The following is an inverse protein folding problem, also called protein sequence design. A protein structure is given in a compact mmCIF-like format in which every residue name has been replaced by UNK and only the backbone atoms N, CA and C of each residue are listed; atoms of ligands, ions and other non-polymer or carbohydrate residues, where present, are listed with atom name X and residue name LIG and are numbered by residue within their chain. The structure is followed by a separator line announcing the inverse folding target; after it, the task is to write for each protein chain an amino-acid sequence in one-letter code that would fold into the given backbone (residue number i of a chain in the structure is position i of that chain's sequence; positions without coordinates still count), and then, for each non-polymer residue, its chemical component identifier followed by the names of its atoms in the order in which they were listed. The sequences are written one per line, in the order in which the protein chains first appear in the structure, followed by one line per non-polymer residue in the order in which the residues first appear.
data_IF_277540901832
#
_entry.id   IF_277540901832
#
_cell.length_a   1.000
_cell.length_b   1.000
_cell.length_c   1.000
_cell.angle_alpha   90.00
_cell.angle_beta   90.00
_cell.angle_gamma   90.00
#
_symmetry.space_group_name_H-M   'P 1'
#
loop_
_entity.id
_entity.type
_entity.pdbx_description
1 polymer ?
#
# COMPACT_ATOMS: atom_id res chain seq x y z
N UNK A 1 17.89 -9.57 12.33
CA UNK A 1 16.98 -9.09 13.38
C UNK A 1 15.73 -9.43 13.03
N UNK A 2 15.09 -10.01 13.97
CA UNK A 2 13.85 -10.68 13.89
C UNK A 2 12.58 -9.44 14.37
N UNK A 3 11.64 -9.02 13.18
CA UNK A 3 10.29 -8.13 13.65
C UNK A 3 9.26 -8.91 12.96
N UNK A 4 7.94 -8.37 13.38
CA UNK A 4 6.74 -8.46 12.82
C UNK A 4 6.48 -7.33 11.73
N UNK A 5 5.55 -8.38 11.33
CA UNK A 5 5.37 -6.67 9.88
C UNK A 5 3.19 -6.47 10.43
N UNK A 6 2.86 -5.52 10.61
CA UNK A 6 1.16 -5.33 10.08
C UNK A 6 1.25 -4.70 8.96
N UNK A 7 0.52 -4.85 8.22
CA UNK A 7 -0.48 -4.11 7.23
C UNK A 7 -1.51 -3.49 7.38
N UNK A 8 -1.74 -1.85 7.52
CA UNK A 8 -2.83 -1.69 7.88
C UNK A 8 -3.42 -1.37 6.11
N UNK A 9 -5.08 -1.70 6.62
CA UNK A 9 -5.65 -2.58 5.08
C UNK A 9 -6.97 -1.73 5.17
N UNK A 10 -7.08 -1.37 6.09
CA UNK A 10 -8.69 -0.88 6.80
C UNK A 10 -9.68 0.62 5.86
N UNK A 11 -8.46 1.22 5.41
CA UNK A 11 -8.89 2.86 5.23
C UNK A 11 -9.88 3.03 4.05
N UNK A 12 -10.86 3.83 3.98
CA UNK A 12 -11.99 4.33 3.29
C UNK A 12 -11.31 5.46 2.81
N UNK A 13 -10.95 5.90 1.97
CA UNK A 13 -10.85 7.51 1.41
C UNK A 13 -11.94 7.90 0.49
N UNK A 14 -13.02 8.78 0.12
CA UNK A 14 -13.63 9.33 -0.47
C UNK A 14 -13.24 9.92 -1.38
N UNK A 15 -11.98 10.13 -1.74
CA UNK A 15 -11.33 10.77 -2.97
C UNK A 15 -11.12 9.76 -3.98
N UNK A 16 -11.53 8.33 -3.63
CA UNK A 16 -11.45 7.44 -4.31
C UNK A 16 -12.31 7.41 -5.53
N UNK A 17 -13.57 7.90 -4.74
CA UNK A 17 -14.77 8.12 -5.40
C UNK A 17 -15.63 6.50 -5.56
N UNK A 18 -16.27 6.25 -6.67
CA UNK A 18 -16.57 5.36 -7.26
C UNK A 18 -15.44 3.62 -7.12
N UNK A 19 -14.37 4.45 -7.38
CA UNK A 19 -13.40 3.05 -7.30
C UNK A 19 -13.29 2.02 -6.09
N UNK A 20 -14.05 2.46 -5.04
CA UNK A 20 -13.63 2.27 -3.95
C UNK A 20 -14.82 1.69 -3.22
N UNK A 21 -15.55 1.51 -3.82
CA UNK A 21 -17.32 1.18 -3.55
C UNK A 21 -17.35 -0.22 -3.52
N UNK A 22 -16.64 -1.11 -4.25
CA UNK A 22 -17.11 -2.54 -4.18
C UNK A 22 -15.30 -3.31 -3.50
N UNK A 23 -14.76 -2.29 -3.48
CA UNK A 23 -13.17 -2.62 -2.75
C UNK A 23 -12.10 -2.26 -2.34
N UNK A 24 -11.79 -2.79 -1.21
CA UNK A 24 -11.08 -1.92 -0.30
C UNK A 24 -9.62 -1.20 -1.23
N UNK A 25 -9.20 0.16 -1.05
CA UNK A 25 -8.08 0.43 -1.54
C UNK A 25 -7.03 -0.22 -2.10
N UNK A 26 -6.57 -0.92 -0.89
CA UNK A 26 -4.78 -1.99 -0.80
C UNK A 26 -5.63 -3.40 -1.60
N UNK A 27 -6.87 -3.25 -2.19
CA UNK A 27 -6.46 -4.25 -3.47
C UNK A 27 -7.25 -4.04 -4.77
N UNK A 28 -6.82 -2.41 -4.73
CA UNK A 28 -6.99 -1.58 -5.63
C UNK A 28 -5.76 -2.66 -7.19
N UNK A 29 -6.23 -2.62 -8.22
CA UNK A 29 -5.32 -2.91 -9.06
C UNK A 29 -4.21 -1.97 -9.38
N UNK A 30 -3.06 -2.65 -10.00
CA UNK A 30 -1.57 -1.98 -9.93
C UNK A 30 -1.05 -2.40 -11.28
N UNK A 31 -0.97 -1.39 -12.34
CA UNK A 31 0.51 -2.33 -13.26
C UNK A 31 0.11 -3.78 -14.23
N UNK A 32 -1.15 -3.65 -14.44
CA UNK A 32 -1.95 -4.67 -14.98
C UNK A 32 -2.03 -6.01 -14.11
N UNK A 33 -1.30 -6.27 -13.29
CA UNK A 33 -1.22 -7.77 -12.79
C UNK A 33 -1.19 -7.83 -11.23
N UNK A 34 -0.41 -6.73 -10.53
CA UNK A 34 -0.47 -6.44 -9.63
C UNK A 34 -1.65 -5.67 -8.68
N UNK A 35 -1.94 -5.76 -7.47
CA UNK A 35 -2.86 -5.45 -6.18
C UNK A 35 -1.58 -4.38 -5.15
N UNK A 36 -2.37 -3.22 -4.72
CA UNK A 36 -1.47 -2.37 -3.95
C UNK A 36 -0.83 -3.12 -2.93
N UNK A 37 -1.08 -4.01 -2.02
CA UNK A 37 -0.94 -4.48 -1.34
C UNK A 37 0.10 -5.62 -1.29
N UNK A 38 0.52 -5.84 -2.58
CA UNK A 38 1.35 -6.90 -3.35
C UNK A 38 2.82 -6.05 -2.77
N UNK A 39 2.90 -5.15 -2.90
CA UNK A 39 4.14 -3.96 -3.08
C UNK A 39 4.86 -3.99 -1.04
N UNK A 40 3.87 -3.66 -0.72
CA UNK A 40 4.22 -3.79 0.98
C UNK A 40 4.20 -5.50 1.38
N UNK A 41 3.39 -6.31 0.62
CA UNK A 41 3.67 -7.46 1.63
C UNK A 41 5.26 -8.45 0.63
N UNK A 42 5.95 -7.78 -0.55
CA UNK A 42 6.99 -8.15 -1.08
C UNK A 42 8.07 -7.55 0.07
N UNK A 43 7.59 -6.60 0.11
CA UNK A 43 8.46 -5.54 1.22
C UNK A 43 9.28 -6.59 2.61
N UNK A 44 7.64 -7.03 2.75
CA UNK A 44 8.12 -7.51 3.99
C UNK A 44 8.64 -9.50 3.75
N UNK A 45 8.80 -9.66 2.66
CA UNK A 45 8.93 -10.99 2.61
C UNK A 45 10.49 -11.27 1.80
N UNK A 46 10.76 -9.73 1.13
CA UNK A 46 12.01 -9.97 0.64
C UNK A 46 13.20 -9.54 1.71
N UNK A 47 12.67 -8.39 3.12
CA UNK A 47 13.26 -8.29 4.23
C UNK A 47 13.14 -9.22 4.82
N UNK A 48 12.29 -10.34 5.05
CA UNK A 48 13.11 -11.95 5.84
C UNK A 48 12.06 -11.55 6.96
N UNK A 49 10.54 -10.91 6.78
CA UNK A 49 9.73 -10.54 7.96
C UNK A 49 8.79 -11.58 7.54
N UNK A 50 8.79 -12.68 8.30
CA UNK A 50 8.23 -13.97 8.36
C UNK A 50 6.54 -13.79 8.94
N UNK A 51 6.16 -13.26 10.36
CA UNK A 51 5.04 -12.91 10.61
C UNK A 51 4.34 -11.91 10.45
N UNK A 52 3.50 -12.09 9.41
CA UNK A 52 2.69 -10.41 8.85
C UNK A 52 0.89 -10.44 9.59
N UNK A 53 0.70 -9.24 9.86
CA UNK A 53 -1.08 -9.37 10.08
C UNK A 53 -1.13 -8.47 8.96
N UNK A 54 -2.28 -8.74 8.36
CA UNK A 54 -2.74 -7.39 7.63
C UNK A 54 -4.25 -6.92 8.21
N UNK A 55 -4.43 -5.92 9.15
CA UNK A 55 -5.59 -5.22 9.16
C UNK A 55 -6.67 -4.31 8.66
N UNK A 56 -7.82 -5.11 8.03
CA UNK A 56 -8.89 -4.94 6.74
C UNK A 56 -10.11 -4.50 7.83
N UNK A 57 -10.71 -3.91 6.95
CA UNK A 57 -12.18 -3.43 7.54
C UNK A 57 -13.43 -2.66 6.38
N UNK A 58 -13.41 -2.00 5.61
CA UNK A 58 -14.14 -1.59 4.53
C UNK A 58 -13.71 -2.66 3.11
N UNK A 59 -15.06 -2.79 2.86
CA UNK A 59 -14.86 -3.51 1.45
C UNK A 59 -13.70 -4.74 1.40
N UNK A 60 -13.35 -5.45 2.42
CA UNK A 60 -12.33 -6.42 2.28
C UNK A 60 -12.32 -7.85 1.71
N UNK A 61 -13.79 -8.12 1.52
CA UNK A 61 -14.08 -9.38 0.53
C UNK A 61 -12.84 -10.03 -0.13
N UNK A 62 -12.85 -8.94 -1.55
CA UNK A 62 -12.08 -8.60 -2.48
C UNK A 62 -10.37 -8.71 -2.09
N UNK A 63 -10.33 -8.25 -1.15
CA UNK A 63 -8.68 -7.98 -0.45
C UNK A 63 -8.68 -9.77 0.06
N UNK A 64 -9.21 -10.31 1.27
CA UNK A 64 -9.41 -11.39 1.51
C UNK A 64 -9.35 -12.44 0.85
N UNK A 65 -9.67 -12.45 -0.23
CA UNK A 65 -9.50 -13.55 -1.23
C UNK A 65 -8.28 -13.67 -2.18
N UNK A 66 -7.64 -12.28 -2.39
CA UNK A 66 -6.27 -12.00 -3.03
C UNK A 66 -5.30 -13.16 -1.84
N UNK A 67 -5.59 -12.68 -0.32
CA UNK A 67 -4.92 -13.01 0.55
C UNK A 67 -5.00 -14.49 0.80
N UNK A 68 -5.97 -15.11 0.59
CA UNK A 68 -6.44 -16.42 0.87
C UNK A 68 -5.37 -17.96 0.62
N UNK A 69 -4.00 -17.18 -0.07
CA UNK A 69 -3.50 -18.59 -0.01
C UNK A 69 -2.09 -17.26 0.51
N UNK A 70 -1.05 -17.47 0.92
CA UNK A 70 -0.04 -17.05 1.34
C UNK A 70 1.54 -17.37 0.94
N UNK A 71 1.19 -18.55 0.54
CA UNK A 71 2.48 -18.92 -0.94
C UNK A 71 2.81 -17.93 -1.44
N UNK A 72 2.29 -17.12 -2.11
CA UNK A 72 2.45 -16.18 -3.24
C UNK A 72 3.78 -15.06 -2.51
N UNK A 73 3.69 -14.77 -1.59
CA UNK A 73 4.74 -14.20 -0.82
C UNK A 73 5.56 -14.95 0.25
N UNK A 74 5.76 -16.14 0.10
CA UNK A 74 6.43 -17.04 0.98
C UNK A 74 6.19 -16.94 2.07
N UNK A 75 4.67 -16.83 2.91
CA UNK A 75 4.33 -16.36 4.32
C UNK A 75 3.72 -18.27 4.21
N UNK A 76 3.68 -18.97 3.89
CA UNK A 76 3.37 -20.31 4.31
C UNK A 76 4.49 -21.19 5.07
N UNK A 77 5.57 -20.83 5.53
CA UNK A 77 6.96 -21.76 6.29
C UNK A 77 5.80 -21.93 7.38
N UNK A 78 6.65 -23.06 7.66
CA UNK A 78 6.06 -23.96 9.49
C UNK A 78 6.29 -22.50 10.27
N UNK A 79 6.96 -21.93 10.41
CA UNK A 79 7.02 -21.01 11.74
C UNK A 79 6.83 -19.07 10.67
N UNK A 80 5.88 -18.69 11.81
CA UNK A 80 5.32 -17.46 10.63
C UNK A 80 3.80 -17.67 10.31
N UNK A 81 3.52 -16.82 9.00
CA UNK A 81 2.58 -16.85 8.41
C UNK A 81 1.85 -15.49 8.05
N UNK A 82 1.12 -15.50 7.02
CA UNK A 82 0.22 -14.64 6.98
C UNK A 82 -1.16 -13.99 7.38
N UNK A 83 -1.43 -13.28 8.25
CA UNK A 83 -2.77 -13.56 9.25
C UNK A 83 -3.53 -12.07 9.00
N UNK A 84 -5.05 -12.18 8.60
CA UNK A 84 -6.09 -11.43 8.26
C UNK A 84 -7.03 -10.76 8.91
N UNK A 85 -6.59 -9.97 9.78
CA UNK A 85 -7.97 -9.68 10.54
C UNK A 85 -8.83 -8.71 9.88
N UNK A 86 -10.07 -8.93 10.60
CA UNK A 86 -11.44 -7.85 10.69
C UNK A 86 -11.70 -7.76 11.83
N UNK A 87 -12.87 -6.52 11.95
CA UNK A 87 -13.66 -6.24 12.96
C UNK A 87 -14.14 -7.34 13.48
N UNK A 88 -13.92 -7.41 14.92
CA UNK A 88 -14.49 -8.74 15.60
C UNK A 88 -15.61 -8.61 16.36
N UNK A 89 -16.93 -8.92 16.35
CA UNK A 89 -18.00 -8.76 17.66
C UNK A 89 -17.52 -9.53 18.92
N UNK A 90 -16.88 -8.99 20.00
CA UNK A 90 -16.79 -9.65 21.45
C UNK A 90 -17.90 -9.14 22.22
N UNK A 91 -18.17 -9.54 23.81
CA UNK A 91 -18.75 -9.04 24.35
C UNK A 91 -18.63 -7.91 24.82
N UNK A 92 -16.89 -7.14 24.67
CA UNK A 92 -16.75 -5.80 25.12
C UNK A 92 -16.36 -4.89 23.85
N UNK A 93 -16.92 -5.69 23.15
CA UNK A 93 -16.91 -4.51 21.10
C UNK A 93 -17.47 -5.36 20.53
N UNK A 94 -18.49 -4.27 20.25
CA UNK A 94 -19.39 -4.53 18.78
C UNK A 94 -19.19 -3.54 17.87
N UNK A 95 -18.13 -2.49 17.68
CA UNK A 95 -17.91 -1.70 16.77
C UNK A 95 -16.66 -2.35 15.63
N UNK A 96 -17.13 -1.17 14.60
CA UNK A 96 -15.59 -1.61 13.88
C UNK A 96 -14.57 -0.66 14.39
N UNK A 97 -13.54 -0.13 13.69
CA UNK A 97 -11.82 0.18 14.51
C UNK A 97 -12.19 1.42 13.93
N UNK A 98 -12.18 1.73 15.34
CA UNK A 98 -12.46 3.58 15.18
C UNK A 98 -11.19 4.15 14.57
N UNK A 99 -9.99 3.98 14.59
CA UNK A 99 -8.81 4.68 14.01
C UNK A 99 -7.90 3.69 13.80
N UNK A 100 -6.40 3.96 13.35
CA UNK A 100 -5.22 3.33 12.94
C UNK A 100 -4.85 2.63 14.61
N UNK A 101 -4.86 3.47 15.67
CA UNK A 101 -3.92 3.04 17.09
C UNK A 101 -5.55 1.82 17.88
N UNK A 102 -6.51 2.21 17.36
CA UNK A 102 -7.89 1.03 18.22
C UNK A 102 -7.39 -0.17 16.99
N UNK A 103 -7.76 0.12 15.88
CA UNK A 103 -7.01 -1.60 14.76
C UNK A 103 -6.02 -1.82 15.29
N UNK A 104 -4.68 -1.48 16.17
CA UNK A 104 -4.09 -2.43 16.22
C UNK A 104 -4.52 -2.67 18.07
N UNK A 105 -4.98 -2.01 18.36
CA UNK A 105 -5.58 -2.44 19.96
C UNK A 105 -6.32 -3.83 19.92
N UNK A 106 -7.16 -3.46 19.16
CA UNK A 106 -7.82 -4.56 18.99
C UNK A 106 -7.43 -5.80 18.87
N UNK A 107 -6.36 -6.12 18.26
CA UNK A 107 -5.40 -7.51 17.77
C UNK A 107 -4.82 -7.15 18.62
N UNK A 108 -4.73 -6.89 19.62
CA UNK A 108 -2.97 -6.59 20.63
C UNK A 108 -2.27 -8.13 21.15
N UNK A 109 -3.31 -8.54 21.35
CA UNK A 109 -3.47 -10.57 21.65
C UNK A 109 -1.90 -10.86 20.36
N UNK A 110 -2.46 -10.45 19.01
CA UNK A 110 -0.92 -11.25 18.11
C UNK A 110 0.57 -10.52 19.10
N UNK A 111 0.10 -9.25 19.21
CA UNK A 111 1.58 -8.58 19.56
C UNK A 111 1.73 -9.63 20.72
N UNK A 112 1.22 -9.51 22.11
CA UNK A 112 1.28 -9.61 23.18
C UNK A 112 1.57 -11.53 22.89
N UNK A 113 1.24 -12.30 22.13
CA UNK A 113 1.78 -13.71 22.17
C UNK A 113 2.74 -13.70 21.18
N UNK A 114 3.12 -13.14 20.37
CA UNK A 114 4.66 -12.73 19.26
C UNK A 114 5.88 -12.69 20.20
N UNK A 115 7.02 -13.54 19.57
CA UNK A 115 8.29 -13.14 20.38
C UNK A 115 9.39 -12.08 19.95
N UNK A 116 9.60 -11.56 18.63
CA UNK A 116 9.67 -10.92 17.95
C UNK A 116 10.09 -9.41 18.47
N UNK A 117 11.45 -8.63 18.58
CA UNK A 117 11.68 -7.71 19.66
C UNK A 117 11.16 -6.53 19.09
N UNK A 118 10.58 -6.16 17.87
CA UNK A 118 10.60 -5.35 16.57
C UNK A 118 8.96 -5.42 15.94
N UNK A 119 8.68 -4.25 16.19
CA UNK A 119 7.18 -4.57 15.16
C UNK A 119 7.23 -3.21 14.04
N UNK A 120 7.35 -3.63 12.52
CA UNK A 120 7.21 -3.05 11.48
C UNK A 120 5.68 -2.53 10.49
N UNK A 121 5.41 -1.77 11.08
CA UNK A 121 3.62 -1.42 10.23
C UNK A 121 3.96 -0.72 9.08
N UNK A 122 3.13 -0.66 8.16
CA UNK A 122 2.89 -0.03 6.80
C UNK A 122 1.99 -0.05 6.75
N UNK A 123 1.64 1.20 5.07
CA UNK A 123 0.11 1.32 4.84
C UNK A 123 -0.05 -0.15 3.61
N UNK A 124 -0.93 -0.43 3.03
CA UNK A 124 -1.51 -1.31 1.80
C UNK A 124 -1.36 -0.26 0.80
N UNK A 125 -1.93 0.67 0.92
CA UNK A 125 -1.93 1.34 -0.50
C UNK A 125 -0.64 2.42 -1.18
N UNK A 126 0.36 2.20 -0.93
CA UNK A 126 1.81 2.40 -1.25
C UNK A 126 2.41 1.78 -1.89
N UNK A 127 2.81 2.38 -3.45
CA UNK A 127 3.43 1.61 -4.61
C UNK A 127 4.82 1.94 -4.26
N UNK A 128 6.15 1.35 -3.89
CA UNK A 128 7.20 1.51 -3.45
C UNK A 128 8.08 -0.09 -3.37
N UNK A 129 9.30 -0.14 -3.52
CA UNK A 129 10.51 -1.16 -3.22
C UNK A 129 11.34 -0.78 -1.88
N UNK A 130 11.38 -1.45 -0.93
CA UNK A 130 12.09 -0.90 0.24
C UNK A 130 12.76 -2.12 1.00
N UNK A 131 14.09 -2.23 1.36
CA UNK A 131 14.49 -3.12 2.55
C UNK A 131 14.02 -2.35 3.72
N UNK A 132 13.10 -3.35 4.74
CA UNK A 132 12.76 -2.98 6.12
C UNK A 132 13.94 -3.49 6.73
N UNK A 133 14.51 -4.25 6.45
CA UNK A 133 15.88 -4.82 6.85
C UNK A 133 16.71 -3.73 7.55
N UNK A 134 17.03 -2.57 6.43
CA UNK A 134 17.86 -1.39 6.71
C UNK A 134 17.08 -0.51 7.30
N UNK A 135 15.73 0.21 7.59
CA UNK A 135 15.12 0.45 8.25
C UNK A 135 15.41 0.17 9.62
N UNK A 136 15.24 -0.99 10.33
CA UNK A 136 15.67 -1.72 11.43
C UNK A 136 17.47 -1.55 11.99
N UNK A 137 17.76 -1.91 10.91
CA UNK A 137 19.77 -1.52 11.38
C UNK A 137 19.66 -0.37 12.19
N UNK A 138 18.85 0.86 11.15
CA UNK A 138 18.85 2.13 11.47
C UNK A 138 18.52 2.83 12.96
N UNK A 139 16.63 2.11 12.80
CA UNK A 139 16.37 2.06 14.14
C UNK A 139 17.27 1.82 15.05
N UNK A 140 17.82 0.30 15.03
CA UNK A 140 18.79 0.26 16.41
C UNK A 140 19.78 0.95 16.73
N UNK A 141 20.76 0.89 15.84
CA UNK A 141 21.91 2.15 15.73
C UNK A 141 21.47 3.11 16.09
N UNK A 142 20.55 4.35 15.85
CA UNK A 142 20.26 5.28 16.55
C UNK A 142 19.40 4.89 17.91
N UNK A 143 19.33 3.87 18.17
CA UNK A 143 18.61 3.32 19.92
C UNK A 143 17.37 4.87 19.60
N UNK A 144 16.36 4.73 18.41
CA UNK A 144 15.09 5.07 18.50
C UNK A 144 14.21 4.60 19.07
N UNK A 145 13.11 5.14 19.49
CA UNK A 145 11.37 4.80 19.91
C UNK A 145 10.91 4.57 19.16
N UNK A 146 10.54 5.00 18.25
CA UNK A 146 10.24 5.28 16.78
C UNK A 146 11.03 5.56 15.43
N UNK A 147 10.88 4.83 13.96
CA UNK A 147 11.47 5.68 12.91
C UNK A 147 10.24 5.64 12.45
N UNK A 148 10.43 7.13 11.75
CA UNK A 148 9.06 6.95 10.46
C UNK A 148 9.69 6.97 9.54
N UNK A 149 9.83 6.10 8.19
CA UNK A 149 9.90 6.35 6.66
C UNK A 149 9.22 7.45 6.01
N UNK A 150 9.75 8.37 5.65
CA UNK A 150 9.34 9.32 4.48
C UNK A 150 10.15 9.47 3.42
N UNK A 151 9.58 10.40 2.63
CA UNK A 151 10.15 10.75 1.32
C UNK A 151 9.93 12.04 0.74
N UNK A 152 10.95 12.49 0.14
CA UNK A 152 10.56 14.20 -0.10
C UNK A 152 10.19 14.61 -1.61
N UNK A 153 8.88 14.72 -1.84
CA UNK A 153 8.00 14.94 -2.78
C UNK A 153 8.44 16.40 -3.33
N UNK A 154 8.89 16.66 -4.91
CA UNK A 154 9.14 17.13 -5.82
C UNK A 154 7.87 18.70 -5.52
N UNK A 155 7.86 19.96 -5.70
CA UNK A 155 6.90 20.65 -5.52
C UNK A 155 5.42 20.93 -6.33
N UNK A 156 5.68 19.69 -7.57
CA UNK A 156 4.77 20.22 -8.52
C UNK A 156 3.18 19.44 -8.73
N UNK A 157 3.62 17.90 -7.68
CA UNK A 157 3.11 16.69 -8.88
C UNK A 157 2.11 15.91 -7.27
N UNK A 158 2.01 16.31 -6.38
CA UNK A 158 1.26 15.49 -5.28
C UNK A 158 0.74 16.64 -4.21
N UNK A 159 -0.81 16.97 -3.54
CA UNK A 159 -1.19 17.51 -2.49
C UNK A 159 -0.32 17.03 -1.19
N UNK A 160 0.13 17.66 -0.67
CA UNK A 160 1.09 17.51 0.62
C UNK A 160 0.25 17.83 2.00
N UNK A 161 -0.96 18.49 1.47
CA UNK A 161 -2.02 18.39 2.45
C UNK A 161 -2.42 16.90 2.87
N UNK A 162 -2.28 16.04 2.22
CA UNK A 162 -2.89 14.78 2.49
C UNK A 162 -2.19 13.35 3.52
N UNK A 163 -0.69 13.77 3.64
CA UNK A 163 -0.25 12.89 4.27
C UNK A 163 0.72 13.92 5.57
N UNK A 164 1.62 13.04 6.65
CA UNK A 164 1.79 13.78 7.79
C UNK A 164 3.07 14.46 6.98
N UNK A 165 3.13 15.40 7.69
CA UNK A 165 4.43 16.48 7.32
C UNK A 165 5.42 16.34 8.09
N UNK A 166 6.84 16.42 8.03
CA UNK A 166 7.85 16.14 8.72
C UNK A 166 9.31 17.28 8.73
N UNK A 167 9.57 17.59 9.68
CA UNK A 167 10.80 18.66 9.69
C UNK A 167 11.77 17.76 10.65
N UNK A 168 13.36 17.43 10.20
CA UNK A 168 14.15 16.80 10.58
C UNK A 168 15.11 18.29 11.05
N UNK A 169 16.01 17.50 11.74
CA UNK A 169 17.22 18.05 12.56
C UNK A 169 18.33 17.43 11.62
N UNK A 170 19.56 18.02 11.58
CA UNK A 170 21.07 17.31 11.05
C UNK A 170 21.39 16.06 11.78
N UNK A 171 20.56 15.42 12.56
CA UNK A 171 20.45 14.43 13.03
C UNK A 171 20.12 13.29 12.79
N UNK A 172 18.79 14.20 11.72
CA UNK A 172 17.50 12.91 11.41
C UNK A 172 16.79 12.82 12.35
N UNK A 173 16.31 13.62 13.22
CA UNK A 173 15.13 13.63 14.40
C UNK A 173 14.20 14.51 13.88
N UNK A 174 13.11 13.87 14.23
CA UNK A 174 11.78 14.21 13.88
C UNK A 174 11.51 15.33 14.94
N UNK A 175 12.01 17.02 14.40
CA UNK A 175 11.53 18.24 15.39
C UNK A 175 9.81 18.45 15.15
N UNK A 176 9.67 18.15 14.02
CA UNK A 176 7.95 19.02 13.99
C UNK A 176 7.15 17.61 12.62
N UNK A 177 6.08 17.27 13.61
CA UNK A 177 5.46 16.38 11.87
C UNK A 177 4.09 16.92 12.85
N UNK A 178 3.27 17.19 11.70
CA UNK A 178 1.74 17.51 11.18
C UNK A 178 0.87 16.84 10.44
N UNK A 179 -0.03 16.12 10.90
CA UNK A 179 -0.87 14.80 10.25
C UNK A 179 -2.19 16.14 9.63
N UNK A 180 -1.74 15.89 8.16
CA UNK A 180 -2.40 16.24 6.88
C UNK A 180 -3.02 17.64 7.43
N UNK A 181 -2.23 18.84 7.25
CA UNK A 181 -1.97 20.12 7.91
C UNK A 181 -2.41 21.02 6.38
N UNK A 182 -3.08 21.96 6.71
CA UNK A 182 -4.15 22.96 5.77
C UNK A 182 -2.83 23.48 4.58
N UNK A 183 -1.37 23.65 5.27
CA UNK A 183 -0.40 24.42 4.22
C UNK A 183 0.44 23.08 5.00
N UNK A 184 1.59 22.92 4.39
CA UNK A 184 2.32 22.00 4.30
C UNK A 184 3.88 22.83 4.84
N UNK A 185 4.23 22.59 6.05
CA UNK A 185 5.74 23.57 6.45
C UNK A 185 7.04 22.96 5.75
N UNK A 186 6.75 21.60 4.66
CA UNK A 186 7.71 20.89 4.72
C UNK A 186 7.74 19.87 3.30
N UNK A 187 8.39 19.81 2.52
CA UNK A 187 8.34 18.81 1.48
C UNK A 187 8.37 17.04 1.86
N UNK A 188 8.99 17.10 3.43
CA UNK A 188 8.96 15.68 3.42
C UNK A 188 7.79 14.97 4.16
N UNK A 189 7.42 13.93 3.94
CA UNK A 189 6.07 13.20 3.54
C UNK A 189 6.17 11.90 4.41
N UNK A 190 5.56 11.27 5.27
CA UNK A 190 5.41 9.90 5.96
C UNK A 190 5.21 9.25 4.91
N UNK A 191 5.52 7.46 4.57
CA UNK A 191 4.50 7.04 3.71
C UNK A 191 4.31 6.43 4.20
N UNK A 192 3.55 6.47 5.30
CA UNK A 192 3.07 5.01 6.48
C UNK A 192 4.01 3.93 6.70
N UNK A 193 5.16 4.02 6.91
CA UNK A 193 6.03 3.30 7.44
C UNK A 193 7.05 3.52 8.88
N UNK A 194 6.49 2.40 9.55
CA UNK A 194 7.12 2.89 10.74
C UNK A 194 7.29 1.39 11.42
N UNK A 195 8.48 1.77 12.25
CA UNK A 195 9.47 0.87 13.07
C UNK A 195 9.10 1.23 14.63
N UNK A 196 9.26 0.00 15.46
CA UNK A 196 9.21 0.59 16.60
C UNK A 196 9.53 -0.73 17.63
N UNK A 197 10.14 -0.67 18.93
CA UNK A 197 9.60 -2.02 19.86
C UNK A 197 8.36 -2.58 20.32
N UNK A 198 8.64 -4.02 20.24
CA UNK A 198 7.13 -4.62 20.26
C UNK A 198 6.19 -4.02 21.73
N UNK A 199 7.41 -4.03 22.65
CA UNK A 199 6.95 -4.10 24.12
C UNK A 199 6.02 -2.23 24.05
N UNK A 200 7.35 -1.49 23.40
CA UNK A 200 6.49 0.01 23.29
C UNK A 200 5.52 0.18 22.79
N UNK A 201 5.37 -0.71 21.33
CA UNK A 201 3.99 -0.31 21.02
C UNK A 201 2.49 -0.82 22.35
N UNK A 202 3.04 -1.87 22.70
CA UNK A 202 1.96 -2.43 23.30
C UNK A 202 1.19 -1.32 24.31
N UNK A 203 2.35 -1.14 25.30
CA UNK A 203 2.20 -0.10 25.78
C UNK A 203 1.37 1.34 25.57
N UNK A 204 2.22 2.17 24.54
CA UNK A 204 1.09 3.31 23.90
C UNK A 204 -0.24 2.88 23.66
N UNK A 205 -0.63 1.49 22.88
CA UNK A 205 -1.70 0.99 22.83
C UNK A 205 -2.71 0.92 23.86
N UNK A 206 -2.08 0.29 24.76
CA UNK A 206 -2.87 0.06 26.29
C UNK A 206 -3.09 1.61 27.08
N UNK A 207 -2.44 2.57 27.00
CA UNK A 207 -2.60 3.65 27.59
C UNK A 207 -3.28 4.50 26.44
N UNK A 208 -3.61 4.58 24.56
CA UNK A 208 -4.43 5.35 24.13
C UNK A 208 -5.78 4.54 24.07
N UNK A 209 -5.61 3.18 24.41
CA UNK A 209 -7.33 2.51 24.28
C UNK A 209 -7.70 3.13 26.23
N UNK A 210 -7.35 3.42 27.03
CA UNK A 210 -7.51 3.98 28.10
C UNK A 210 -8.10 5.80 28.46
N UNK A 211 -7.22 6.15 27.34
CA UNK A 211 -7.80 7.62 27.03
C UNK A 211 -8.29 7.76 26.16
N UNK A 212 -9.22 7.43 25.37
CA UNK A 212 -9.98 6.73 24.22
C UNK A 212 -9.43 7.76 22.88
N UNK A 213 -8.38 7.18 23.56
CA UNK A 213 -7.63 7.88 21.71
C UNK A 213 -7.28 6.72 20.80
N UNK A 214 -7.72 6.88 19.38
CA UNK A 214 -8.00 5.87 18.25
C UNK A 214 -7.21 6.21 16.93
N UNK A 215 -6.18 6.90 16.68
CA UNK A 215 -5.54 7.77 15.54
C UNK A 215 -3.78 7.46 16.04
N UNK A 216 -3.19 6.41 15.13
CA UNK A 216 -2.11 6.28 15.66
C UNK A 216 -0.54 7.23 15.21
N UNK A 217 -1.40 8.35 14.29
CA UNK A 217 -0.62 9.16 13.54
C UNK A 217 -0.87 10.42 14.28
N UNK A 218 -1.70 10.74 15.26
CA UNK A 218 -1.93 11.62 15.89
C UNK A 218 -1.95 11.64 17.32
N UNK A 219 -2.29 10.58 18.32
CA UNK A 219 -2.09 10.29 19.28
C UNK A 219 -0.87 9.73 19.84
N UNK A 220 0.07 9.10 18.59
CA UNK A 220 1.33 8.58 19.08
C UNK A 220 2.46 9.43 18.35
N UNK A 221 2.44 9.58 17.18
CA UNK A 221 3.93 10.71 16.53
C UNK A 221 3.22 11.84 16.71
N UNK A 222 2.34 12.57 16.63
CA UNK A 222 2.38 13.64 17.38
C UNK A 222 2.52 14.20 18.52
N UNK A 223 1.72 13.36 19.39
CA UNK A 223 1.56 13.58 20.64
C UNK A 223 2.90 13.54 21.38
N UNK A 224 3.63 12.71 21.00
CA UNK A 224 5.22 12.13 21.76
C UNK A 224 6.63 12.70 20.72
N UNK A 225 6.32 13.27 19.99
CA UNK A 225 7.35 13.80 19.19
C UNK A 225 8.30 14.60 20.26
N UNK A 226 8.13 15.27 21.21
CA UNK A 226 9.03 16.02 22.27
C UNK A 226 9.29 15.26 23.42
N UNK A 227 8.82 13.99 23.55
CA UNK A 227 9.30 13.33 24.62
C UNK A 227 9.99 12.01 24.40
N UNK A 228 9.72 11.13 23.02
CA UNK A 228 10.39 10.02 22.40
C UNK A 228 11.31 10.47 21.48
N UNK A 229 12.16 9.54 21.22
CA UNK A 229 13.16 9.36 20.59
C UNK A 229 12.76 9.02 18.86
N UNK A 230 12.29 9.82 18.38
CA UNK A 230 11.67 9.76 16.77
C UNK A 230 12.14 10.05 16.18
N UNK A 231 13.05 9.46 14.74
CA UNK A 231 13.49 9.40 13.85
C UNK A 231 13.29 9.31 12.51
N UNK A 232 13.27 10.18 11.61
CA UNK A 232 13.37 9.75 9.88
C UNK A 232 13.92 8.73 9.47
N UNK A 233 13.71 8.04 8.69
CA UNK A 233 14.52 7.51 7.32
C UNK A 233 14.34 7.42 6.04
N UNK A 234 15.10 8.15 5.78
CA UNK A 234 15.09 8.57 4.19
C UNK A 234 14.63 7.62 2.83
N UNK A 235 13.42 7.05 2.10
CA UNK A 235 13.03 6.68 1.10
C UNK A 235 13.47 7.53 -0.24
N UNK A 236 14.56 7.15 -0.65
CA UNK A 236 15.27 8.12 -2.18
C UNK A 236 14.61 7.16 -3.36
N UNK A 237 14.08 6.32 -3.35
CA UNK A 237 13.41 5.67 -4.51
C UNK A 237 12.27 6.21 -4.97
N UNK A 238 11.85 5.66 -5.56
CA UNK A 238 10.34 5.90 -6.43
C UNK A 238 8.80 5.11 -5.39
N UNK A 239 8.01 6.15 -4.97
CA UNK A 239 7.09 5.68 -4.00
C UNK A 239 5.64 6.71 -4.80
N UNK A 240 4.92 6.02 -4.24
CA UNK A 240 3.42 6.64 -5.11
C UNK A 240 2.52 5.92 -3.59
N UNK A 241 1.45 7.20 -3.55
CA UNK A 241 -0.07 6.72 -2.88
C UNK A 241 -0.84 6.34 -3.98
N UNK A 242 -1.76 5.83 -3.99
CA UNK A 242 -3.08 5.53 -4.49
C UNK A 242 -4.58 5.87 -4.12
N UNK A 243 -4.13 6.55 -2.85
CA UNK A 243 -5.25 6.94 -1.92
C UNK A 243 -6.27 8.19 -2.48
N UNK A 244 -6.33 8.22 -4.07
CA UNK A 244 -7.23 9.50 -4.94
C UNK A 244 -7.10 8.60 -6.22
N UNK A 245 -7.95 9.02 -6.94
CA UNK A 245 -8.14 8.76 -8.49
C UNK A 245 -7.53 9.14 -9.22
N UNK A 246 -7.02 10.75 -9.03
CA UNK A 246 -5.63 10.92 -9.83
C UNK A 246 -4.31 10.21 -9.36
N UNK A 247 -4.22 10.05 -8.13
CA UNK A 247 -2.84 9.44 -7.41
C UNK A 247 -3.04 8.12 -8.08
N UNK A 248 -3.90 7.57 -8.14
CA UNK A 248 -4.47 6.20 -9.03
C UNK A 248 -3.71 5.94 -10.37
N UNK A 249 -4.63 7.42 -11.08
CA UNK A 249 -4.24 7.03 -12.50
C UNK A 249 -2.67 7.53 -12.63
N UNK A 250 -2.07 8.31 -11.89
CA UNK A 250 -1.16 8.57 -12.62
C UNK A 250 -0.13 7.20 -12.27
N UNK A 251 -0.34 6.79 -10.98
CA UNK A 251 0.71 5.77 -10.77
C UNK A 251 0.50 4.60 -11.55
N UNK A 252 -0.38 4.08 -11.83
CA UNK A 252 -0.77 3.05 -13.43
C UNK A 252 -0.11 3.70 -14.21
N UNK A 253 -0.03 5.09 -15.05
CA UNK A 253 0.36 5.34 -16.44
C UNK A 253 2.08 5.57 -15.56
N UNK A 254 2.58 5.71 -14.65
CA UNK A 254 3.70 6.05 -14.69
C UNK A 254 4.59 4.42 -15.16
N UNK A 255 4.14 3.06 -14.94
CA UNK A 255 5.00 1.85 -15.52
C UNK A 255 4.84 1.59 -16.43
N UNK A 256 3.75 2.58 -17.81
CA UNK A 256 4.26 2.90 -19.23
C UNK A 256 5.60 3.45 -19.12
N UNK A 257 6.56 3.83 -18.62
CA UNK A 257 7.63 4.70 -18.34
C UNK A 257 8.70 3.36 -18.18
N UNK A 258 9.42 3.10 -19.22
CA UNK A 258 10.52 2.46 -19.17
C UNK A 258 11.23 2.20 -17.47
N UNK A 259 11.87 3.29 -16.96
CA UNK A 259 12.61 3.19 -16.03
C UNK A 259 12.22 2.76 -14.96
N UNK A 260 10.63 2.92 -15.13
CA UNK A 260 9.71 2.39 -13.80
C UNK A 260 9.48 0.96 -13.93
N UNK A 261 9.08 0.47 -14.66
CA UNK A 261 8.97 -0.56 -15.33
C UNK A 261 10.34 -1.56 -14.95
N UNK A 262 11.56 -1.20 -15.10
CA UNK A 262 12.88 -1.91 -15.49
C UNK A 262 12.86 -1.61 -13.50
N UNK A 263 12.97 -0.87 -12.96
CA UNK A 263 13.13 -0.91 -11.61
C UNK A 263 12.09 -1.97 -11.17
N UNK A 264 10.96 -2.08 -11.06
CA UNK A 264 9.89 -2.95 -10.23
C UNK A 264 10.13 -4.24 -10.46
N UNK A 265 10.42 -4.53 -11.94
CA UNK A 265 10.13 -5.60 -12.79
C UNK A 265 11.26 -6.31 -13.06
N UNK A 266 12.13 -5.63 -13.13
CA UNK A 266 13.92 -6.14 -13.89
C UNK A 266 15.04 -5.80 -12.92
N UNK A 267 14.74 -5.34 -11.51
CA UNK A 267 15.40 -4.69 -10.45
C UNK A 267 15.54 -6.36 -9.17
N UNK A 268 16.18 -6.58 -8.90
CA UNK A 268 16.16 -7.24 -7.56
C UNK A 268 16.03 -6.22 -6.29
N UNK A 269 14.98 -6.25 -5.36
CA UNK A 269 14.09 -7.48 -5.05
C UNK A 269 12.90 -7.45 -6.04
N UNK A 270 12.58 -8.89 -6.25
CA UNK A 270 10.73 -8.76 -7.01
C UNK A 270 9.93 -8.77 -6.30
N UNK A 271 8.92 -8.11 -7.26
CA UNK A 271 7.54 -7.95 -6.37
C UNK A 271 6.63 -8.78 -6.73
N UNK A 272 6.20 -9.88 -5.63
CA UNK A 272 5.46 -11.47 -6.14
C UNK A 272 4.15 -9.98 -6.06
N UNK A 273 3.09 -11.50 -6.49
CA UNK A 273 1.68 -11.38 -6.33
C UNK A 273 1.21 -12.60 -6.78
N UNK A 274 -0.28 -12.23 -6.00
CA UNK A 274 -1.35 -13.32 -6.78
C UNK A 274 -1.57 -14.12 -8.28
N UNK A 275 -0.61 -15.57 -8.34
CA UNK A 275 -0.63 -15.41 -9.86
C UNK A 275 -2.31 -16.32 -10.38
N UNK A 276 -2.94 -15.70 -11.27
CA UNK A 276 -4.31 -16.36 -11.63
C UNK A 276 -3.67 -17.08 -13.19
N UNK A 277 -4.48 -18.10 -12.98
CA UNK A 277 -4.15 -19.30 -14.40
C UNK A 277 -4.80 -18.91 -15.57
N UNK A 278 -4.66 -17.88 -16.17
CA UNK A 278 -5.32 -17.59 -17.52
C UNK A 278 -4.79 -17.59 -18.78
N UNK A 279 -5.25 -17.48 -19.79
CA UNK A 279 -4.45 -17.82 -21.09
C UNK A 279 -3.52 -16.54 -21.32
N UNK A 280 -2.26 -16.22 -22.13
CA UNK A 280 -1.86 -14.73 -22.84
C UNK A 280 -2.53 -14.27 -23.76
N UNK A 281 -2.39 -12.78 -23.52
CA UNK A 281 -3.54 -12.01 -24.32
C UNK A 281 -3.53 -12.76 -26.34
N UNK A 282 -5.00 -12.18 -26.37
CA UNK A 282 -4.89 -12.96 -27.62
C UNK A 282 -4.98 -11.25 -28.61
N UNK A 283 -4.18 -11.26 -29.31
CA UNK A 283 -4.62 -9.84 -30.37
C UNK A 283 -5.23 -10.64 -31.84
N UNK A 284 -6.43 -9.59 -32.17
CA UNK A 284 -6.74 -10.29 -33.29
C UNK A 284 -6.27 -10.00 -34.80
N UNK A 285 -7.23 -10.02 -36.15
CA UNK A 285 -6.61 -9.18 -37.27
C UNK A 285 -6.90 -7.37 -36.84
N UNK A 286 -6.39 -6.87 -37.28
CA UNK A 286 -6.29 -5.41 -37.51
C UNK A 286 -6.13 -4.80 -35.82
N UNK A 287 -5.85 -5.61 -34.80
CA UNK A 287 -5.70 -5.04 -33.50
C UNK A 287 -4.23 -4.42 -33.76
N UNK A 288 -4.27 -2.81 -33.01
CA UNK A 288 -2.67 -2.22 -32.76
C UNK A 288 -2.70 -1.83 -31.61
N UNK A 289 -1.69 -1.73 -31.40
CA UNK A 289 -0.80 -1.39 -29.58
C UNK A 289 0.06 -1.25 -29.71
N UNK A 290 -0.23 0.70 -29.04
CA UNK A 290 1.19 0.97 -28.89
C UNK A 290 1.57 1.67 -27.64
N UNK A 291 2.53 1.30 -26.71
CA UNK A 291 3.20 2.03 -25.46
C UNK A 291 1.86 2.00 -24.35
N UNK A 292 1.59 0.67 -24.19
CA UNK A 292 0.26 -0.21 -23.58
C UNK A 292 0.89 -1.63 -22.60
N UNK A 293 0.13 -1.48 -21.59
CA UNK A 293 0.32 -2.95 -20.71
C UNK A 293 -1.27 -3.98 -21.41
N UNK A 294 -0.92 -5.55 -21.78
CA UNK A 294 -2.18 -5.90 -21.84
C UNK A 294 -1.56 -6.82 -20.97
N UNK A 295 -2.71 -7.49 -19.97
CA UNK A 295 -2.46 -8.28 -19.05
C UNK A 295 -2.95 -9.49 -19.70
N UNK A 296 -2.70 -10.60 -19.27
CA UNK A 296 -3.29 -12.25 -19.53
C UNK A 296 -4.99 -12.08 -19.75
N UNK A 297 -5.39 -13.29 -20.42
CA UNK A 297 -6.99 -13.56 -20.54
C UNK A 297 -7.45 -12.28 -21.53
N UNK A 298 -6.83 -11.61 -21.93
CA UNK A 298 -7.38 -9.89 -22.96
C UNK A 298 -7.45 -10.32 -24.54
N UNK A 299 -8.70 -10.23 -24.92
CA UNK A 299 -8.61 -10.59 -26.31
C UNK A 299 -8.60 -8.74 -26.79
N UNK A 300 -8.01 -8.80 -27.40
CA UNK A 300 -7.92 -7.25 -28.40
C UNK A 300 -8.24 -7.42 -29.82
N UNK A 301 -8.93 -6.39 -30.48
CA UNK A 301 -9.59 -6.31 -31.67
C UNK A 301 -9.36 -4.82 -32.39
N UNK A 302 -9.47 -3.98 -31.17
CA UNK A 302 -9.34 -2.79 -31.76
C UNK A 302 -8.04 -1.59 -31.58
N UNK A 303 -7.65 -0.82 -31.27
CA UNK A 303 -6.51 0.22 -31.23
C UNK A 303 -6.58 0.27 -29.67
N UNK A 304 -5.19 0.37 -28.80
CA UNK A 304 -5.05 0.86 -28.03
C UNK A 304 -3.74 1.58 -27.64
N UNK A 305 -3.66 2.44 -27.09
CA UNK A 305 -2.65 3.71 -27.15
C UNK A 305 -2.76 4.31 -25.45
N UNK A 306 -1.41 4.13 -25.32
CA UNK A 306 -1.03 4.81 -23.98
C UNK A 306 -1.88 3.80 -22.85
N UNK A 307 -2.22 3.16 -22.68
CA UNK A 307 -3.31 2.37 -22.15
C UNK A 307 -2.44 1.21 -21.37
N UNK A 308 -3.15 0.76 -19.80
CA UNK A 308 -3.14 -0.01 -19.10
C UNK A 308 -4.92 -1.20 -19.00
N UNK A 309 -4.64 -1.93 -19.44
CA UNK A 309 -5.62 -3.18 -20.06
C UNK A 309 -4.84 -4.42 -18.84
N UNK A 310 -5.76 -4.23 -17.87
CA UNK A 310 -5.88 -5.22 -16.69
C UNK A 310 -6.41 -6.78 -17.60
N UNK A 311 -6.91 -7.87 -16.48
CA UNK A 311 -7.18 -8.92 -16.45
C UNK A 311 -7.86 -9.30 -17.11
N UNK A 312 -8.82 -10.38 -17.97
CA UNK A 312 -9.74 -10.82 -18.82
C UNK A 312 -10.38 -9.97 -19.51
N UNK A 313 -10.09 -9.06 -20.30
CA UNK A 313 -10.39 -7.84 -20.88
C UNK A 313 -10.68 -7.98 -22.06
N UNK A 314 -12.29 -7.73 -23.07
CA UNK A 314 -12.49 -7.62 -24.14
C UNK A 314 -12.74 -6.37 -24.55
N UNK A 315 -11.80 -6.42 -25.58
CA UNK A 315 -12.26 -4.98 -26.84
C UNK A 315 -12.75 -4.91 -28.19
N UNK A 316 -13.39 -4.49 -28.47
CA UNK A 316 -14.68 -5.20 -29.69
C UNK A 316 -13.64 -4.35 -30.70
N UNK A 317 -14.55 -4.97 -32.03
CA UNK A 317 -13.82 -4.02 -33.30
C UNK A 317 -14.07 -2.76 -33.46
N UNK A 318 -13.07 -2.51 -34.21
CA UNK A 318 -13.34 -0.61 -34.29
C UNK A 318 -13.21 0.23 -33.28
N UNK A 319 -12.65 -0.35 -31.66
CA UNK A 319 -12.51 0.06 -30.80
C UNK A 319 -11.24 1.31 -30.68
N UNK A 320 -11.08 2.19 -30.40
CA UNK A 320 -9.93 2.98 -29.75
C UNK A 320 -10.01 2.93 -28.20
N UNK A 321 -8.74 2.92 -27.59
CA UNK A 321 -8.37 3.42 -26.53
C UNK A 321 -7.43 4.40 -25.83
N UNK A 322 -7.19 5.52 -25.40
CA UNK A 322 -5.83 5.90 -25.48
C UNK A 322 -5.94 6.36 -24.11
N UNK A 323 -5.06 6.71 -23.72
CA UNK A 323 -4.99 7.18 -22.16
C UNK A 323 -5.69 6.93 -21.02
N UNK A 324 -5.73 5.63 -20.99
CA UNK A 324 -6.88 5.04 -20.06
C UNK A 324 -6.50 3.96 -19.39
N UNK A 325 -7.27 3.26 -18.39
CA UNK A 325 -7.27 2.49 -17.75
C UNK A 325 -7.94 1.26 -17.80
N UNK A 326 -8.42 0.25 -17.96
CA UNK A 326 -9.33 -0.84 -18.16
C UNK A 326 -9.18 -1.66 -17.30
N UNK A 327 -9.91 -2.23 -16.40
CA UNK A 327 -10.07 -2.94 -14.91
C UNK A 327 -10.26 -3.98 -15.51
N UNK A 328 -10.22 -5.14 -14.22
CA UNK A 328 -10.66 -6.44 -14.94
C UNK A 328 -11.65 -6.71 -15.31
N UNK A 329 -12.00 -7.76 -16.09
CA UNK A 329 -13.25 -8.10 -16.28
C UNK A 329 -14.19 -7.68 -17.30
N UNK A 330 -13.51 -6.72 -17.58
CA UNK A 330 -14.44 -5.27 -18.68
C UNK A 330 -14.51 -5.82 -20.08
N UNK A 331 -16.11 -5.67 -20.60
CA UNK A 331 -16.20 -5.65 -21.84
C UNK A 331 -16.37 -4.51 -22.40
N UNK A 332 -15.70 -4.59 -23.51
CA UNK A 332 -15.89 -3.55 -24.31
C UNK A 332 -16.29 -3.75 -25.44
N UNK A 333 -17.73 -3.18 -25.98
CA UNK A 333 -18.31 -3.40 -27.21
C UNK A 333 -18.09 -2.66 -28.15
N UNK A 334 -18.13 -3.34 -29.58
CA UNK A 334 -17.55 -2.76 -31.04
C UNK A 334 -17.85 -1.21 -30.97
N UNK A 335 -16.98 -0.46 -32.10
CA UNK A 335 -17.07 0.80 -32.16
C UNK A 335 -17.12 1.71 -30.77
N UNK A 336 -16.37 1.40 -29.79
CA UNK A 336 -16.07 2.41 -28.78
C UNK A 336 -15.18 2.77 -28.75
N UNK A 337 -14.96 4.31 -28.38
CA UNK A 337 -14.40 5.66 -28.31
C UNK A 337 -13.91 5.82 -26.41
N UNK A 338 -12.68 5.60 -26.28
CA UNK A 338 -12.55 5.36 -25.01
C UNK A 338 -11.14 6.21 -24.92
N UNK A 339 -11.10 7.66 -23.80
CA UNK A 339 -9.63 8.45 -23.47
C UNK A 339 -10.17 9.15 -22.48
N UNK A 340 -8.94 9.12 -21.89
CA UNK A 340 -8.60 9.62 -20.49
C UNK A 340 -9.66 8.95 -19.65
N UNK A 341 -9.66 7.61 -19.65
CA UNK A 341 -10.66 7.37 -18.22
C UNK A 341 -10.47 6.23 -17.54
N UNK A 342 -11.03 5.74 -16.40
CA UNK A 342 -10.69 4.40 -15.98
C UNK A 342 -12.18 3.65 -15.60
N UNK A 343 -12.45 2.74 -16.60
CA UNK A 343 -13.11 1.82 -16.88
C UNK A 343 -13.54 0.59 -15.99
N UNK A 344 -14.36 0.34 -15.09
CA UNK A 344 -14.29 -0.79 -14.18
C UNK A 344 -16.00 -1.45 -14.58
#
# INVERSE_FOLDING_TARGET
MKAIGIILAGGNNKMMKELSNKRAIAAMPVAGSYRSIDFALSNMSNSKIQKVAVITQYNARSLNEHLSSSKWWDFGRKQGGLYVFTPTVTKNNNSWYQGTADALYQNIDFLKKSHEPYVIIATGDGVYKMDYGKVLEAHIAKNADITVVYTTLKDTDDDLTRFGVLKLDENERIVEFEEKPLVASSNNVSIGVYVIRRRHLIEILERCAREDRHDFVQDVLVRYRNVRKIYGYKLDTYWRNIATVDSYFKTNMDFLKKDVRDYFFKQYPDVYSKVDDLPPAKYNTGAEVKNSIISSGCIVNGKVENSIIFKDVYIGNNCTIKNSIILNDVYIGDDSYIENCIVE
#
